data_IF_737474870422
#
_entry.id   IF_737474870422
#
_cell.length_a   1.000
_cell.length_b   1.000
_cell.length_c   1.000
_cell.angle_alpha   90.00
_cell.angle_beta   90.00
_cell.angle_gamma   90.00
#
_symmetry.space_group_name_H-M   'P 1'
#
loop_
_entity.id
_entity.type
_entity.pdbx_description
1 polymer ?
#
# COMPACT_ATOMS: atom_id res chain seq x y z
N UNK A 1 -6.67 -1.86 23.04
CA UNK A 1 -5.03 -1.66 23.02
C UNK A 1 -4.56 -0.86 24.14
N UNK A 2 -3.49 -1.57 24.99
CA UNK A 2 -2.84 -1.41 26.41
C UNK A 2 -2.99 0.06 26.82
N UNK A 3 -3.30 0.74 27.73
CA UNK A 3 -2.54 1.82 28.47
C UNK A 3 -1.53 2.45 28.44
N UNK A 4 -0.42 1.57 28.22
CA UNK A 4 0.75 1.77 28.39
C UNK A 4 1.18 2.51 26.74
N UNK A 5 0.30 2.02 25.56
CA UNK A 5 0.90 2.42 24.39
C UNK A 5 0.37 3.85 24.51
N UNK A 6 -1.01 4.41 24.78
CA UNK A 6 -1.79 5.30 24.97
C UNK A 6 -0.76 6.58 25.53
N UNK A 7 0.47 5.88 26.66
CA UNK A 7 0.80 6.85 27.30
C UNK A 7 2.23 7.22 26.63
N UNK A 8 2.77 6.38 26.01
CA UNK A 8 4.01 6.92 25.06
C UNK A 8 3.83 7.61 24.01
N UNK A 9 2.41 7.30 23.11
CA UNK A 9 2.04 8.02 21.74
C UNK A 9 1.81 9.45 22.84
N UNK A 10 1.15 9.71 23.72
CA UNK A 10 0.82 10.88 24.24
C UNK A 10 1.95 11.52 24.82
N UNK A 11 3.35 11.20 24.77
CA UNK A 11 4.96 11.45 25.53
C UNK A 11 5.31 12.12 24.01
N UNK A 12 5.47 11.39 23.09
CA UNK A 12 5.54 11.59 21.78
C UNK A 12 4.94 12.98 21.54
N UNK A 13 3.69 13.28 21.14
CA UNK A 13 2.98 14.38 20.96
C UNK A 13 3.49 15.57 21.85
N UNK A 14 3.65 15.47 22.81
CA UNK A 14 3.82 16.21 24.05
C UNK A 14 5.35 17.04 23.49
N UNK A 15 6.00 16.18 23.21
CA UNK A 15 7.45 16.11 23.14
C UNK A 15 8.24 16.14 21.73
N UNK A 16 7.54 16.32 20.88
CA UNK A 16 7.88 16.04 19.42
C UNK A 16 9.24 16.00 19.07
N UNK A 17 9.91 17.04 19.38
CA UNK A 17 11.66 17.03 19.38
C UNK A 17 12.74 16.27 19.78
N UNK A 18 12.26 16.18 21.39
CA UNK A 18 13.17 15.17 22.09
C UNK A 18 12.67 13.72 21.35
N UNK A 19 11.39 13.63 21.22
CA UNK A 19 11.17 11.82 20.51
C UNK A 19 11.51 11.49 19.70
N UNK A 20 11.85 12.92 18.48
CA UNK A 20 12.71 12.17 17.33
C UNK A 20 14.38 12.50 17.12
N UNK A 21 14.63 13.35 17.94
CA UNK A 21 16.16 13.55 17.77
C UNK A 21 16.95 12.24 18.84
N UNK A 22 16.07 11.87 19.74
CA UNK A 22 17.07 11.01 20.78
C UNK A 22 17.40 9.85 19.98
N UNK A 23 15.78 9.09 19.29
CA UNK A 23 16.37 7.83 18.49
C UNK A 23 17.02 8.15 17.19
N UNK A 24 17.29 9.65 16.68
CA UNK A 24 18.26 10.16 15.39
C UNK A 24 19.46 9.90 16.03
N UNK A 25 20.15 10.41 17.44
CA UNK A 25 21.24 9.90 17.79
C UNK A 25 21.50 8.55 18.05
N UNK A 26 20.71 8.40 18.77
CA UNK A 26 20.92 7.04 18.76
C UNK A 26 21.17 5.82 17.77
N UNK A 27 20.61 6.47 16.67
CA UNK A 27 20.73 5.21 15.74
C UNK A 27 22.22 6.24 14.30
N UNK A 28 22.30 7.46 14.59
CA UNK A 28 23.78 8.06 14.20
C UNK A 28 24.77 7.26 14.49
N UNK A 29 24.69 7.28 16.22
CA UNK A 29 25.74 6.58 17.22
C UNK A 29 25.66 4.58 16.84
N UNK A 30 25.32 4.55 16.32
CA UNK A 30 24.55 2.66 15.92
C UNK A 30 25.47 3.08 14.35
N UNK A 31 25.25 3.92 13.93
CA UNK A 31 25.86 4.12 12.39
C UNK A 31 27.44 4.25 12.15
N UNK A 32 27.66 5.16 13.31
CA UNK A 32 28.96 5.68 12.89
C UNK A 32 29.64 4.26 13.88
N UNK A 33 29.33 3.43 14.67
CA UNK A 33 30.33 2.48 14.99
C UNK A 33 30.42 1.12 14.00
N UNK A 34 29.14 1.07 13.44
CA UNK A 34 28.83 0.31 12.42
C UNK A 34 30.35 0.53 10.99
N UNK A 35 30.05 2.11 10.84
CA UNK A 35 31.22 2.37 9.68
C UNK A 35 32.75 2.44 9.99
N UNK A 36 33.00 2.66 11.41
CA UNK A 36 34.03 2.40 12.00
C UNK A 36 34.60 0.95 11.50
N UNK A 37 33.53 -0.08 12.04
CA UNK A 37 33.91 -1.84 12.40
C UNK A 37 34.25 -2.38 10.89
N UNK A 38 32.96 -1.84 9.76
CA UNK A 38 32.99 -2.30 8.58
C UNK A 38 34.04 -1.73 7.62
N UNK A 39 34.10 -0.81 7.68
CA UNK A 39 34.11 0.23 6.61
C UNK A 39 33.62 1.15 6.26
N UNK A 40 33.48 2.50 5.39
CA UNK A 40 32.68 3.35 4.93
C UNK A 40 32.07 2.86 3.63
N UNK A 41 32.05 1.85 3.19
CA UNK A 41 31.56 1.33 2.14
C UNK A 41 30.20 0.54 2.31
N UNK A 42 28.95 1.56 1.87
CA UNK A 42 27.46 0.83 2.45
C UNK A 42 27.12 0.33 1.40
N UNK A 43 28.32 -0.33 0.69
CA UNK A 43 27.61 -2.07 -0.10
C UNK A 43 27.85 -2.75 0.86
N UNK A 44 28.68 -2.98 1.36
CA UNK A 44 29.51 -3.85 2.62
C UNK A 44 28.34 -4.15 3.35
N UNK A 45 27.85 -3.30 3.65
CA UNK A 45 27.03 -3.07 4.71
C UNK A 45 25.39 -3.58 4.23
N UNK A 46 24.89 -4.04 3.45
CA UNK A 46 24.02 -4.31 2.98
C UNK A 46 24.64 -6.12 2.40
N UNK A 47 25.43 -6.93 2.95
CA UNK A 47 25.41 -7.91 2.54
C UNK A 47 25.89 -8.33 4.08
N UNK A 48 25.84 -7.90 5.31
CA UNK A 48 26.09 -8.05 6.54
C UNK A 48 24.99 -9.50 6.77
N UNK A 49 25.28 -10.53 7.22
CA UNK A 49 24.27 -11.57 7.87
C UNK A 49 23.11 -11.40 8.41
N UNK A 50 23.44 -10.60 9.76
CA UNK A 50 22.67 -9.69 10.49
C UNK A 50 21.35 -9.22 9.82
N UNK A 51 21.48 -8.81 8.50
CA UNK A 51 20.44 -7.50 8.01
C UNK A 51 19.45 -8.52 7.00
N UNK A 52 20.27 -9.72 6.48
CA UNK A 52 19.60 -10.64 5.94
C UNK A 52 18.36 -10.98 6.02
N UNK A 53 17.98 -11.42 7.62
CA UNK A 53 16.53 -11.56 7.94
C UNK A 53 15.72 -10.57 7.63
N UNK A 54 15.63 -9.50 8.32
CA UNK A 54 15.22 -8.29 8.71
C UNK A 54 14.51 -7.40 6.75
N UNK A 55 15.62 -7.91 5.92
CA UNK A 55 15.59 -7.46 4.59
C UNK A 55 14.40 -8.39 3.73
N UNK A 56 15.06 -9.94 4.20
CA UNK A 56 13.99 -10.70 4.19
C UNK A 56 12.69 -10.28 3.79
N UNK A 57 12.22 -10.61 5.41
CA UNK A 57 11.09 -10.29 5.85
C UNK A 57 10.41 -9.06 4.93
N UNK A 58 11.48 -8.05 5.10
CA UNK A 58 10.71 -6.46 4.11
C UNK A 58 10.64 -6.67 2.82
N UNK A 59 11.52 -7.53 2.56
CA UNK A 59 11.18 -7.67 0.75
C UNK A 59 9.88 -8.64 0.48
N UNK A 60 9.74 -9.40 1.20
CA UNK A 60 8.40 -10.34 1.26
C UNK A 60 7.63 -9.32 1.12
N UNK A 61 7.30 -8.72 2.17
CA UNK A 61 6.05 -8.09 2.47
C UNK A 61 5.59 -6.76 1.61
N UNK A 62 6.93 -6.10 1.11
CA UNK A 62 6.64 -5.20 0.14
C UNK A 62 6.53 -6.52 -1.38
N UNK A 63 6.91 -6.70 -1.56
CA UNK A 63 6.58 -7.35 -2.64
C UNK A 63 5.26 -8.19 -2.94
N UNK A 64 4.36 -8.47 -2.13
CA UNK A 64 3.27 -8.66 -1.55
C UNK A 64 2.09 -7.41 -1.75
N UNK A 65 2.88 -6.71 -1.20
CA UNK A 65 2.32 -5.25 -1.11
C UNK A 65 2.43 -4.59 -2.45
N UNK A 66 3.47 -4.59 -3.34
CA UNK A 66 3.69 -4.42 -4.22
C UNK A 66 2.19 -4.77 -5.81
N UNK A 67 1.85 -6.19 -5.58
CA UNK A 67 0.64 -6.58 -6.07
C UNK A 67 -0.74 -5.83 -5.40
N UNK A 68 -0.91 -5.41 -4.61
CA UNK A 68 -2.22 -4.72 -4.07
C UNK A 68 -1.47 -3.56 -4.69
N UNK A 69 -0.56 -2.71 -4.90
CA UNK A 69 -0.52 -1.39 -5.34
C UNK A 69 -1.04 -1.55 -7.02
N UNK A 70 -0.62 -2.55 -7.71
CA UNK A 70 -0.69 -2.57 -9.14
C UNK A 70 -2.25 -2.55 -8.90
N UNK A 71 -2.54 -3.03 -8.02
CA UNK A 71 -4.16 -3.59 -8.09
C UNK A 71 -5.06 -2.33 -7.93
N UNK A 72 -4.71 -1.71 -6.72
CA UNK A 72 -5.16 -0.11 -6.67
C UNK A 72 -4.63 1.04 -7.43
N UNK A 73 -3.88 0.78 -8.42
CA UNK A 73 -3.76 1.91 -9.56
C UNK A 73 -4.60 1.30 -10.51
N UNK A 74 -4.64 -0.12 -11.07
CA UNK A 74 -5.75 -0.90 -11.93
C UNK A 74 -7.19 0.17 -11.97
N UNK A 75 -7.90 -0.48 -10.39
CA UNK A 75 -8.82 0.16 -9.49
C UNK A 75 -9.28 1.45 -10.05
N UNK A 76 -7.91 2.48 -9.82
CA UNK A 76 -8.52 3.96 -10.15
C UNK A 76 -7.96 4.30 -11.68
N UNK A 77 -7.73 3.42 -12.77
CA UNK A 77 -7.96 3.85 -13.84
C UNK A 77 -8.76 3.43 -14.54
N UNK A 78 -9.71 2.29 -14.24
CA UNK A 78 -10.73 1.60 -13.78
C UNK A 78 -11.96 3.32 -14.06
N UNK A 79 -11.95 3.20 -12.61
CA UNK A 79 -12.89 4.47 -12.11
C UNK A 79 -12.89 5.42 -12.88
N UNK A 80 -11.65 6.32 -13.12
CA UNK A 80 -11.24 7.39 -13.81
C UNK A 80 -11.78 7.64 -15.65
N UNK A 81 -11.52 6.13 -16.35
CA UNK A 81 -12.01 5.30 -17.63
C UNK A 81 -13.80 5.39 -17.74
N UNK A 82 -14.31 5.40 -16.26
CA UNK A 82 -16.06 5.10 -16.11
C UNK A 82 -16.17 6.85 -16.19
N UNK A 83 -15.67 6.90 -15.17
CA UNK A 83 -15.72 8.62 -14.63
C UNK A 83 -15.75 9.64 -16.22
N UNK A 84 -14.84 9.27 -17.31
CA UNK A 84 -14.97 9.99 -18.43
C UNK A 84 -15.76 9.89 -19.32
N UNK A 85 -16.35 8.13 -19.40
CA UNK A 85 -17.00 7.62 -20.16
C UNK A 85 -18.62 7.67 -19.82
N UNK A 86 -18.88 8.66 -18.78
CA UNK A 86 -19.98 8.30 -18.40
C UNK A 86 -21.47 9.35 -19.01
N UNK A 87 -20.79 9.99 -19.34
CA UNK A 87 -22.12 10.86 -20.50
C UNK A 87 -22.13 10.45 -21.68
N UNK A 88 -20.93 9.29 -22.30
CA UNK A 88 -21.32 8.57 -23.68
C UNK A 88 -21.95 7.56 -23.46
N UNK A 89 -22.04 7.10 -22.10
CA UNK A 89 -22.50 5.73 -21.94
C UNK A 89 -24.73 6.41 -21.27
N UNK A 90 -24.82 7.12 -20.98
CA UNK A 90 -25.58 7.82 -20.32
C UNK A 90 -27.10 7.50 -21.59
N UNK A 91 -28.37 6.10 -20.89
CA UNK A 91 -28.96 5.84 -21.87
C UNK A 91 -28.68 5.06 -22.31
N UNK A 92 -27.53 3.62 -22.53
CA UNK A 92 -27.56 3.03 -23.58
C UNK A 92 -26.71 2.07 -22.54
N UNK A 93 -27.80 0.47 -22.36
CA UNK A 93 -27.40 -0.04 -21.72
C UNK A 93 -26.08 -0.92 -22.44
N UNK A 94 -26.26 -1.31 -23.53
CA UNK A 94 -25.67 -2.02 -24.77
C UNK A 94 -23.64 -1.59 -24.19
N UNK A 95 -24.20 -0.49 -24.25
CA UNK A 95 -22.41 0.45 -23.90
C UNK A 95 -22.04 0.61 -23.08
N UNK A 96 -22.87 0.27 -21.90
CA UNK A 96 -22.33 0.67 -20.61
C UNK A 96 -21.74 -1.38 -20.23
N UNK A 97 -22.59 -2.35 -20.85
CA UNK A 97 -22.06 -3.70 -21.06
C UNK A 97 -20.94 -3.65 -21.81
N UNK A 98 -20.30 -3.32 -22.71
CA UNK A 98 -19.48 -3.21 -23.41
C UNK A 98 -17.57 -2.64 -22.37
N UNK A 99 -18.00 -1.44 -22.16
CA UNK A 99 -16.95 -0.83 -20.93
C UNK A 99 -16.74 -1.85 -19.98
N UNK A 100 -17.97 -2.27 -19.15
CA UNK A 100 -17.38 -3.51 -18.34
C UNK A 100 -16.53 -4.82 -18.84
N UNK A 101 -17.35 -5.47 -19.68
CA UNK A 101 -16.37 -6.66 -20.46
C UNK A 101 -15.43 -6.23 -20.59
N UNK A 102 -15.15 -4.99 -21.23
CA UNK A 102 -13.33 -4.50 -21.64
C UNK A 102 -12.84 -4.22 -20.57
N UNK A 103 -13.07 -3.50 -19.47
CA UNK A 103 -12.14 -3.60 -17.98
C UNK A 103 -12.50 -4.82 -17.70
N UNK A 104 -13.43 -5.77 -17.52
CA UNK A 104 -13.32 -7.07 -16.67
C UNK A 104 -12.39 -8.19 -17.98
N UNK A 105 -12.32 -8.11 -18.71
CA UNK A 105 -10.87 -8.40 -19.26
C UNK A 105 -9.90 -8.52 -18.81
N UNK A 106 -9.45 -7.20 -18.66
CA UNK A 106 -8.12 -6.55 -18.32
C UNK A 106 -8.08 -7.57 -16.79
N UNK A 107 -9.21 -7.40 -16.02
CA UNK A 107 -8.77 -7.91 -14.31
C UNK A 107 -8.90 -9.43 -14.86
N UNK A 108 -9.68 -10.36 -15.48
CA UNK A 108 -9.04 -11.79 -15.86
C UNK A 108 -8.22 -12.33 -16.23
N UNK A 109 -7.31 -11.09 -17.27
CA UNK A 109 -6.06 -11.50 -17.91
C UNK A 109 -5.25 -11.38 -16.79
N UNK A 110 -5.16 -10.33 -15.52
CA UNK A 110 -4.53 -9.90 -14.66
C UNK A 110 -4.27 -11.32 -13.57
N UNK A 111 -5.24 -11.77 -13.36
CA UNK A 111 -5.65 -13.13 -12.18
C UNK A 111 -4.93 -14.43 -13.30
N UNK A 112 -5.20 -14.37 -14.60
CA UNK A 112 -4.81 -15.75 -15.12
C UNK A 112 -3.25 -15.69 -15.43
N UNK A 113 -2.51 -14.35 -15.31
CA UNK A 113 -1.37 -14.28 -15.08
C UNK A 113 -1.08 -14.46 -13.94
N UNK A 114 -1.31 -13.80 -12.49
CA UNK A 114 -1.01 -14.17 -11.25
C UNK A 114 -1.15 -16.08 -11.06
N UNK A 115 -1.73 -16.58 -11.67
CA UNK A 115 -2.34 -18.00 -11.63
C UNK A 115 -0.68 -18.85 -12.10
N UNK A 116 -0.38 -18.12 -13.14
CA UNK A 116 0.24 -18.46 -14.30
C UNK A 116 1.59 -18.55 -13.64
N UNK A 117 1.65 -17.48 -12.64
CA UNK A 117 3.11 -17.09 -12.38
C UNK A 117 3.20 -18.21 -10.97
N UNK A 118 2.36 -18.13 -9.99
CA UNK A 118 2.26 -18.70 -8.93
C UNK A 118 2.65 -20.16 -9.59
N UNK A 119 2.40 -21.03 -10.89
CA UNK A 119 2.57 -22.10 -11.35
C UNK A 119 4.05 -22.51 -11.83
N UNK A 120 4.08 -21.47 -12.54
CA UNK A 120 5.68 -21.05 -13.20
C UNK A 120 7.01 -21.26 -11.90
N UNK A 121 6.84 -20.29 -10.95
CA UNK A 121 8.09 -20.01 -10.03
C UNK A 121 7.64 -21.44 -8.68
N UNK A 122 6.55 -21.96 -8.75
CA UNK A 122 6.57 -23.24 -7.95
C UNK A 122 7.03 -24.68 -8.69
N UNK A 123 6.86 -24.94 -9.94
CA UNK A 123 6.94 -26.10 -11.12
C UNK A 123 7.91 -26.01 -12.08
N UNK A 124 8.05 -24.48 -12.72
CA UNK A 124 9.19 -24.70 -13.62
C UNK A 124 10.50 -23.37 -13.18
N UNK A 125 10.64 -23.04 -12.19
CA UNK A 125 11.58 -22.58 -11.44
C UNK A 125 12.26 -21.39 -12.25
N UNK A 126 11.19 -21.21 -12.36
CA UNK A 126 11.13 -19.79 -13.43
C UNK A 126 10.98 -18.68 -13.06
N UNK A 127 12.51 -17.68 -12.62
CA UNK A 127 12.60 -16.18 -11.88
C UNK A 127 11.21 -15.34 -12.73
N UNK A 128 11.08 -14.07 -12.10
CA UNK A 128 9.96 -13.05 -12.67
C UNK A 128 11.20 -12.81 -13.51
N UNK A 129 10.88 -11.80 -15.06
CA UNK A 129 11.33 -11.42 -16.16
C UNK A 129 11.53 -10.43 -15.83
N UNK A 130 12.88 -9.87 -16.06
CA UNK A 130 13.09 -8.31 -15.99
C UNK A 130 12.17 -6.99 -16.27
N UNK A 131 10.86 -7.61 -17.38
CA UNK A 131 9.84 -5.92 -17.48
C UNK A 131 8.97 -6.86 -16.31
N UNK A 132 9.10 -7.99 -15.21
CA UNK A 132 7.54 -8.07 -14.67
C UNK A 132 8.45 -7.55 -13.07
N UNK A 133 9.76 -7.53 -12.68
CA UNK A 133 10.36 -6.92 -11.77
C UNK A 133 10.16 -5.62 -11.43
N UNK A 134 10.61 -5.22 -13.22
CA UNK A 134 9.79 -3.26 -13.03
C UNK A 134 8.51 -3.27 -13.01
N UNK A 135 7.44 -4.11 -13.56
CA UNK A 135 5.83 -3.99 -13.04
C UNK A 135 5.58 -3.99 -11.58
N UNK A 136 7.16 -4.45 -10.85
CA UNK A 136 6.51 -4.90 -9.48
C UNK A 136 7.42 -3.85 -8.48
N UNK A 137 8.01 -2.87 -8.83
CA UNK A 137 8.85 -1.90 -8.94
C UNK A 137 7.64 -0.94 -8.62
N UNK A 138 7.42 -0.64 -9.96
CA UNK A 138 6.21 0.22 -10.63
C UNK A 138 4.98 0.36 -9.15
N UNK A 139 4.96 -1.00 -8.83
CA UNK A 139 3.57 -1.67 -7.79
C UNK A 139 3.74 -0.72 -6.42
N UNK A 140 5.30 -1.03 -6.12
CA UNK A 140 5.73 -0.44 -5.04
C UNK A 140 5.72 1.14 -4.62
N UNK A 141 6.27 1.38 -6.17
CA UNK A 141 6.30 3.06 -6.41
C UNK A 141 4.74 3.77 -6.15
N UNK A 142 3.87 2.99 -6.83
CA UNK A 142 2.80 3.98 -7.11
C UNK A 142 1.50 3.29 -5.65
N UNK A 143 2.01 2.33 -5.19
CA UNK A 143 1.80 2.19 -3.03
C UNK A 143 2.34 3.22 -2.64
N UNK A 144 3.36 3.49 -2.47
CA UNK A 144 4.00 4.48 -1.58
C UNK A 144 3.68 5.89 -1.63
N UNK A 145 3.37 6.16 -2.92
CA UNK A 145 2.97 7.25 -3.47
C UNK A 145 1.55 7.90 -3.17
N UNK A 146 0.87 6.91 -3.12
CA UNK A 146 -0.89 7.08 -3.34
C UNK A 146 -0.92 6.68 -1.35
N UNK A 147 -0.68 6.09 -1.25
CA UNK A 147 -0.50 5.45 0.35
C UNK A 147 0.08 7.26 1.68
N UNK A 148 1.06 7.44 0.80
CA UNK A 148 1.72 8.09 2.08
C UNK A 148 1.98 9.88 1.25
N UNK A 149 2.73 9.66 0.15
CA UNK A 149 2.95 10.97 -0.65
C UNK A 149 1.98 11.56 -0.74
N UNK A 150 0.88 11.17 -1.32
CA UNK A 150 0.06 12.25 -2.11
C UNK A 150 -0.90 12.45 -0.48
N UNK A 151 -1.68 11.53 0.37
CA UNK A 151 -2.00 11.70 1.69
C UNK A 151 -1.47 13.34 2.38
N UNK A 152 0.00 13.11 2.79
CA UNK A 152 0.83 13.95 3.20
C UNK A 152 0.77 15.10 2.70
N UNK A 153 0.47 15.54 1.46
CA UNK A 153 0.76 16.85 0.54
C UNK A 153 -0.68 16.97 0.64
N UNK A 154 -1.69 16.58 0.60
CA UNK A 154 -3.08 16.85 1.05
C UNK A 154 -3.94 17.37 2.22
N UNK A 155 -2.66 17.19 3.20
CA UNK A 155 -3.33 17.24 4.52
C UNK A 155 -4.37 16.17 4.87
N UNK A 156 -4.40 15.01 4.19
CA UNK A 156 -5.48 14.53 4.25
C UNK A 156 -5.15 12.48 4.94
N UNK A 157 -4.28 12.85 5.83
CA UNK A 157 -3.48 11.81 6.26
C UNK A 157 -4.07 11.07 7.55
N UNK A 158 -4.75 10.53 8.01
CA UNK A 158 -5.38 10.29 8.92
C UNK A 158 -5.52 8.22 9.15
N UNK A 159 -4.89 7.96 9.55
CA UNK A 159 -4.84 5.90 9.56
C UNK A 159 -6.08 5.53 10.39
N UNK A 160 -6.95 5.02 9.95
CA UNK A 160 -7.99 4.19 10.64
C UNK A 160 -7.90 3.50 11.05
N UNK A 161 -7.57 2.31 12.06
CA UNK A 161 -7.67 1.10 12.16
C UNK A 161 -8.68 0.40 12.95
N UNK A 162 -9.41 1.03 13.36
CA UNK A 162 -10.76 0.28 13.90
C UNK A 162 -12.50 0.79 13.08
N UNK A 163 -13.35 0.06 12.53
CA UNK A 163 -13.91 0.42 11.92
C UNK A 163 -15.34 0.35 13.04
N UNK A 164 -15.51 0.93 13.91
CA UNK A 164 -16.61 1.08 15.42
C UNK A 164 -17.80 0.17 15.01
N UNK A 165 -18.42 -0.67 15.77
CA UNK A 165 -19.57 -1.19 15.20
C UNK A 165 -20.63 -0.09 14.89
N UNK A 166 -20.88 0.94 15.33
CA UNK A 166 -21.61 1.91 14.85
C UNK A 166 -21.09 2.51 13.32
N UNK A 167 -19.98 2.22 12.79
CA UNK A 167 -19.44 2.25 11.32
C UNK A 167 -19.61 0.87 10.80
N UNK A 168 -19.73 -0.53 11.25
CA UNK A 168 -20.31 -1.12 10.59
C UNK A 168 -21.78 -1.24 10.54
N UNK A 169 -22.37 -0.37 10.86
CA UNK A 169 -24.04 -0.28 11.15
C UNK A 169 -24.44 0.69 10.28
N UNK A 170 -23.45 1.90 9.95
CA UNK A 170 -23.63 2.68 9.00
C UNK A 170 -22.94 2.44 7.81
N UNK A 171 -22.38 1.63 7.39
CA UNK A 171 -21.79 0.90 5.78
C UNK A 171 -22.80 -0.15 5.84
N UNK A 172 -22.98 -1.34 6.55
CA UNK A 172 -24.45 -2.10 6.00
C UNK A 172 -25.72 -1.46 5.78
N UNK A 173 -26.37 -0.14 6.37
CA UNK A 173 -27.32 0.85 6.20
C UNK A 173 -26.88 1.66 4.93
N UNK A 174 -25.54 2.12 4.58
CA UNK A 174 -25.08 2.56 3.69
C UNK A 174 -25.43 1.29 2.06
N UNK A 175 -25.17 0.11 2.50
CA UNK A 175 -25.22 -0.83 1.58
C UNK A 175 -26.76 -1.05 1.15
N UNK A 176 -27.60 -0.96 2.04
CA UNK A 176 -28.68 -1.42 1.51
C UNK A 176 -29.73 -0.07 1.32
N UNK A 177 -29.35 1.14 1.26
CA UNK A 177 -30.07 2.13 0.97
C UNK A 177 -29.30 2.57 -1.04
N UNK A 178 -28.31 1.93 -0.93
CA UNK A 178 -27.59 2.56 -2.58
C UNK A 178 -28.23 1.41 -3.07
N UNK A 179 -28.12 0.08 -2.88
CA UNK A 179 -28.95 -1.06 -3.67
C UNK A 179 -30.52 -0.46 -3.93
N UNK A 180 -30.99 -0.16 -2.99
CA UNK A 180 -32.00 0.52 -3.68
C UNK A 180 -32.64 1.43 -4.26
N UNK A 181 -31.40 2.98 -4.20
CA UNK A 181 -31.35 3.40 -5.37
C UNK A 181 -31.06 3.02 -6.74
N UNK A 182 -29.49 2.22 -6.56
CA UNK A 182 -29.15 1.67 -7.68
C UNK A 182 -30.21 0.59 -8.71
N UNK A 183 -31.49 0.52 -7.68
CA UNK A 183 -32.99 -0.49 -8.50
C UNK A 183 -33.47 0.72 -9.17
N UNK A 184 -34.04 1.78 -8.01
CA UNK A 184 -34.60 2.98 -8.98
C UNK A 184 -33.79 3.45 -9.83
N UNK A 185 -32.72 3.87 -9.73
CA UNK A 185 -32.34 5.10 -11.19
C UNK A 185 -31.83 3.84 -12.09
N UNK A 186 -31.51 2.56 -11.82
CA UNK A 186 -31.28 1.52 -13.35
C UNK A 186 -32.77 1.08 -13.57
N UNK A 187 -34.18 1.06 -12.84
CA UNK A 187 -35.18 0.67 -13.02
C UNK A 187 -35.99 1.25 -13.80
N UNK A 188 -36.47 2.77 -13.10
CA UNK A 188 -37.26 3.70 -13.44
C UNK A 188 -36.75 5.21 -14.32
N UNK A 189 -35.79 5.03 -14.28
CA UNK A 189 -34.78 6.45 -14.75
C UNK A 189 -34.08 6.25 -15.39
N UNK A 190 -33.54 4.89 -16.18
CA UNK A 190 -32.58 4.28 -17.41
C UNK A 190 -31.15 4.97 -17.12
N UNK A 191 -31.02 5.47 -15.91
CA UNK A 191 -29.44 6.37 -15.87
C UNK A 191 -28.25 4.91 -15.57
N UNK A 192 -27.97 4.04 -16.57
CA UNK A 192 -27.11 3.25 -16.04
C UNK A 192 -25.76 3.37 -15.96
N UNK A 193 -25.36 4.80 -16.76
CA UNK A 193 -24.04 5.43 -16.98
C UNK A 193 -23.48 5.98 -14.90
N UNK A 194 -24.85 6.56 -14.67
CA UNK A 194 -24.53 7.12 -13.13
C UNK A 194 -24.67 6.18 -12.40
N UNK A 195 -25.57 5.39 -12.55
CA UNK A 195 -25.47 4.08 -11.33
C UNK A 195 -24.05 3.59 -11.62
N UNK A 196 -23.25 3.44 -12.48
CA UNK A 196 -22.13 2.73 -12.45
C UNK A 196 -21.05 3.45 -12.06
N UNK A 197 -21.04 4.79 -12.75
CA UNK A 197 -19.91 6.20 -12.04
C UNK A 197 -19.93 5.75 -10.40
N UNK A 198 -21.16 5.74 -9.86
CA UNK A 198 -21.27 5.75 -8.23
C UNK A 198 -20.60 4.00 -7.87
N UNK A 199 -21.05 3.20 -8.41
CA UNK A 199 -20.42 2.15 -7.96
C UNK A 199 -18.69 2.10 -7.62
N UNK A 200 -18.17 2.20 -8.72
CA UNK A 200 -16.73 3.16 -9.00
C UNK A 200 -16.48 4.49 -7.78
N UNK A 201 -17.06 4.85 -7.67
CA UNK A 201 -16.71 6.11 -6.93
C UNK A 201 -16.76 5.69 -5.33
N UNK A 202 -17.81 4.89 -5.14
CA UNK A 202 -18.01 3.76 -3.88
C UNK A 202 -16.65 2.76 -3.67
N UNK A 203 -16.30 1.96 -4.85
CA UNK A 203 -14.72 1.07 -4.58
C UNK A 203 -13.80 1.80 -4.72
N UNK A 204 -13.76 3.29 -5.24
CA UNK A 204 -12.81 4.22 -5.01
C UNK A 204 -12.97 4.52 -2.98
N UNK A 205 -14.06 5.33 -2.68
CA UNK A 205 -13.85 5.34 -1.63
C UNK A 205 -13.61 4.22 -0.20
N UNK A 206 -14.02 2.69 -0.52
CA UNK A 206 -13.28 1.85 0.05
C UNK A 206 -11.82 1.31 -0.05
N UNK A 207 -11.31 1.76 -1.60
CA UNK A 207 -10.37 1.78 -1.52
C UNK A 207 -9.59 2.28 -0.89
N UNK A 208 -9.97 3.91 -0.51
CA UNK A 208 -9.41 4.98 0.30
C UNK A 208 -9.21 4.15 1.68
N UNK A 209 -10.38 3.45 2.08
CA UNK A 209 -10.28 2.79 3.66
C UNK A 209 -9.70 2.14 3.84
N UNK A 210 -9.02 1.04 2.95
CA UNK A 210 -8.32 -0.36 2.90
C UNK A 210 -6.71 0.59 2.45
N UNK A 211 -6.31 1.73 1.83
CA UNK A 211 -5.56 2.48 1.95
C UNK A 211 -4.92 2.72 3.46
N UNK A 212 -6.12 3.45 3.83
CA UNK A 212 -6.01 4.26 5.14
C UNK A 212 -5.72 3.30 6.31
N UNK A 213 -6.21 2.10 6.57
CA UNK A 213 -5.76 0.97 7.38
C UNK A 213 -4.19 0.44 6.85
N UNK A 214 -3.81 0.09 5.50
CA UNK A 214 -2.60 -0.08 5.08
C UNK A 214 -1.16 0.86 5.24
N UNK A 215 -1.76 2.11 5.06
CA UNK A 215 -0.56 3.06 5.98
C UNK A 215 -0.38 2.94 7.26
N UNK A 216 -0.88 2.61 8.21
CA UNK A 216 -0.76 2.25 9.04
C UNK A 216 0.50 0.98 9.25
N UNK A 217 0.29 -0.03 8.72
CA UNK A 217 0.66 -1.66 8.80
C UNK A 217 2.02 -1.41 8.17
N UNK A 218 1.97 -0.68 6.96
CA UNK A 218 2.98 -0.34 5.94
C UNK A 218 4.12 0.10 6.82
N UNK A 219 3.93 0.94 7.40
CA UNK A 219 5.15 1.84 8.13
C UNK A 219 5.98 1.00 8.61
N UNK A 220 5.93 -0.15 9.13
CA UNK A 220 6.60 -1.29 9.75
C UNK A 220 7.78 -2.05 8.69
N UNK A 221 7.56 -2.66 7.44
CA UNK A 221 8.03 -3.31 6.59
C UNK A 221 8.94 -1.81 6.26
N UNK A 222 8.32 -0.60 6.12
CA UNK A 222 9.47 0.65 5.66
C UNK A 222 10.54 0.36 6.65
N UNK A 223 9.93 0.52 7.85
CA UNK A 223 11.23 0.83 9.24
C UNK A 223 12.18 -0.06 8.97
N UNK A 224 12.05 -1.33 8.46
CA UNK A 224 12.96 -2.36 8.42
C UNK A 224 13.84 -2.61 6.76
N UNK A 225 13.53 -1.80 5.72
CA UNK A 225 14.14 -1.40 4.40
C UNK A 225 15.10 -0.42 5.03
N UNK A 226 14.94 0.88 5.99
CA UNK A 226 15.74 1.64 6.40
C UNK A 226 16.79 1.06 7.45
N UNK A 227 16.85 -0.10 7.87
CA UNK A 227 17.67 -0.91 8.85
C UNK A 227 18.81 -0.68 8.22
N UNK A 228 19.12 -0.13 7.09
CA UNK A 228 20.79 0.21 6.50
C UNK A 228 21.26 1.24 6.49
N UNK A 229 19.79 2.12 7.02
CA UNK A 229 20.08 3.60 7.47
C UNK A 229 19.63 3.82 9.30
N UNK A 230 20.65 3.44 9.66
CA UNK A 230 20.00 3.43 11.20
C UNK A 230 19.49 4.88 11.70
N UNK A 231 20.02 5.87 11.58
CA UNK A 231 19.15 7.21 12.17
C UNK A 231 18.39 7.22 11.66
N UNK A 232 17.45 6.96 10.25
CA UNK A 232 16.27 7.22 9.82
C UNK A 232 15.60 5.94 9.81
N UNK A 233 15.97 4.37 10.02
CA UNK A 233 15.20 3.25 10.99
C UNK A 233 14.34 3.69 12.40
N UNK A 234 15.05 4.18 12.89
CA UNK A 234 14.81 4.66 14.46
C UNK A 234 13.62 5.84 14.41
N UNK A 235 14.37 6.83 13.53
CA UNK A 235 13.18 7.67 13.21
C UNK A 235 11.79 7.30 12.89
N UNK A 236 11.75 6.55 11.92
CA UNK A 236 10.58 5.57 11.03
C UNK A 236 9.86 4.92 12.34
N UNK A 237 10.78 4.01 13.03
CA UNK A 237 10.16 3.46 14.17
C UNK A 237 9.26 4.28 14.91
N UNK A 238 9.83 5.25 15.54
CA UNK A 238 9.16 6.40 16.59
C UNK A 238 7.50 6.74 15.77
N UNK A 239 8.08 7.10 14.40
CA UNK A 239 6.52 7.36 14.03
C UNK A 239 5.64 6.11 13.40
N UNK A 240 6.23 5.40 13.38
CA UNK A 240 5.30 4.00 12.74
C UNK A 240 4.54 4.10 14.61
N UNK A 241 5.74 4.24 16.00
CA UNK A 241 4.89 3.94 17.19
C UNK A 241 3.88 5.33 17.26
N UNK A 242 4.00 6.04 16.74
CA UNK A 242 3.08 7.68 17.11
C UNK A 242 1.90 7.51 16.05
N UNK A 243 1.82 6.77 14.73
CA UNK A 243 0.97 6.84 14.04
C UNK A 243 0.11 5.26 14.35
N UNK A 244 0.31 4.47 14.79
CA UNK A 244 -0.19 3.36 15.22
C UNK A 244 -0.50 3.73 17.15
N UNK A 245 -0.19 4.50 17.78
CA UNK A 245 -0.33 4.52 19.61
C UNK A 245 -1.89 5.78 19.54
N UNK A 246 -1.85 6.85 18.43
CA UNK A 246 -2.63 8.12 18.90
C UNK A 246 -3.44 7.99 17.43
N UNK A 247 -4.67 7.46 17.12
CA UNK A 247 -5.28 7.66 16.08
C UNK A 247 -6.32 8.93 15.94
N UNK A 248 -6.30 9.59 17.17
CA UNK A 248 -7.40 10.64 17.00
C UNK A 248 -6.64 12.08 16.43
N UNK A 249 -5.14 12.24 16.50
CA UNK A 249 -4.57 13.56 16.33
C UNK A 249 -3.81 13.50 15.18
N UNK A 250 -4.19 14.56 14.41
CA UNK A 250 -3.73 14.45 12.76
C UNK A 250 -2.10 14.65 13.34
N UNK A 251 -1.18 14.28 12.51
CA UNK A 251 0.35 14.35 12.05
C UNK A 251 1.06 15.66 11.91
N UNK A 252 1.78 16.49 12.32
CA UNK A 252 2.05 18.18 12.37
C UNK A 252 2.64 17.67 11.25
N UNK A 253 2.94 19.03 10.42
CA UNK A 253 3.42 19.44 9.19
C UNK A 253 5.42 18.81 9.37
N UNK A 254 5.74 18.71 10.09
CA UNK A 254 7.22 18.36 10.29
C UNK A 254 7.36 16.77 10.45
N UNK A 255 6.20 16.30 11.14
CA UNK A 255 6.01 14.51 10.60
C UNK A 255 6.08 13.97 9.46
N UNK A 256 4.63 14.91 8.77
CA UNK A 256 4.44 14.72 7.41
C UNK A 256 5.71 15.08 6.54
N UNK A 257 6.17 16.10 6.58
CA UNK A 257 7.81 16.50 5.77
C UNK A 257 8.46 15.09 6.03
N UNK A 258 8.66 14.64 7.18
CA UNK A 258 9.43 13.26 7.94
C UNK A 258 9.32 11.76 6.93
N UNK A 259 7.82 12.03 7.05
CA UNK A 259 7.27 10.77 6.13
C UNK A 259 7.63 10.78 4.74
N UNK A 260 7.61 11.87 4.30
CA UNK A 260 7.81 12.21 3.00
C UNK A 260 9.47 11.79 2.36
N UNK A 261 10.19 11.95 3.15
CA UNK A 261 11.56 12.16 3.34
C UNK A 261 12.17 10.55 3.61
N UNK A 262 11.58 9.50 4.43
CA UNK A 262 11.43 8.38 4.60
C UNK A 262 11.21 7.72 3.45
N UNK A 263 9.41 7.66 3.14
CA UNK A 263 9.21 6.93 1.69
C UNK A 263 9.90 7.53 0.52
N UNK A 264 10.55 8.61 0.31
CA UNK A 264 11.34 8.98 -1.17
C UNK A 264 12.75 8.03 -0.56
N UNK A 265 13.47 7.74 0.70
CA UNK A 265 14.36 7.25 1.10
C UNK A 265 14.28 5.68 0.77
N UNK A 266 13.34 5.37 1.00
CA UNK A 266 12.55 4.01 0.86
C UNK A 266 12.52 3.46 -0.80
N UNK A 267 11.86 4.33 -1.65
CA UNK A 267 11.37 4.25 -2.70
C UNK A 267 13.14 4.06 -3.43
N UNK A 268 14.20 5.24 -3.39
CA UNK A 268 15.53 4.79 -3.88
C UNK A 268 16.12 3.95 -3.32
N UNK A 269 16.36 3.58 -2.25
CA UNK A 269 16.89 2.53 -1.71
C UNK A 269 16.46 0.79 -2.07
N UNK A 270 15.29 0.68 -1.99
CA UNK A 270 14.18 -0.36 -2.88
C UNK A 270 15.01 -0.42 -4.58
N UNK A 271 14.59 1.11 -5.35
CA UNK A 271 15.41 1.09 -6.02
C UNK A 271 16.73 0.24 -7.12
N UNK A 272 17.74 0.54 -5.43
CA UNK A 272 19.10 0.71 -5.85
C UNK A 272 19.31 -0.82 -5.28
N UNK A 273 18.52 -1.62 -4.27
CA UNK A 273 18.50 -2.61 -3.70
C UNK A 273 18.57 -3.89 -5.15
N UNK A 274 17.24 -3.02 -5.60
CA UNK A 274 16.68 -3.91 -7.17
C UNK A 274 17.87 -4.41 -8.22
N UNK A 275 18.89 -3.28 -8.36
CA UNK A 275 20.35 -3.08 -9.61
C UNK A 275 20.96 -3.85 -9.04
N UNK A 276 21.89 -3.87 -7.65
CA UNK A 276 22.38 -4.07 -7.30
C UNK A 276 22.69 -5.35 -6.50
N UNK A 277 21.69 -5.77 -5.49
CA UNK A 277 21.09 -6.51 -4.65
C UNK A 277 20.36 -7.88 -4.50
N UNK A 278 19.92 -7.96 -6.27
CA UNK A 278 19.07 -9.36 -6.29
C UNK A 278 20.02 -10.73 -6.01
N UNK A 279 19.53 -10.86 -4.80
CA UNK A 279 20.25 -12.38 -3.96
C UNK A 279 19.33 -13.45 -4.63
N UNK A 280 20.25 -14.37 -5.59
CA UNK A 280 19.07 -15.25 -6.36
C UNK A 280 18.67 -16.33 -5.40
N UNK A 281 19.06 -16.85 -4.37
CA UNK A 281 18.97 -17.31 -3.33
C UNK A 281 17.34 -17.00 -2.80
N UNK A 282 16.66 -15.54 -2.61
CA UNK A 282 15.39 -14.98 -2.23
C UNK A 282 14.50 -15.11 -3.26
N UNK A 283 15.08 -15.15 -4.73
CA UNK A 283 13.94 -14.90 -5.69
C UNK A 283 12.67 -15.76 -5.55
N UNK A 284 12.96 -17.25 -4.85
CA UNK A 284 11.46 -18.31 -5.00
C UNK A 284 10.85 -17.10 -4.40
N UNK A 285 10.58 -16.62 -2.93
CA UNK A 285 10.29 -16.04 -1.51
C UNK A 285 9.41 -14.54 -1.96
N UNK A 286 10.07 -14.05 -2.94
CA UNK A 286 9.79 -12.50 -3.67
C UNK A 286 8.90 -12.63 -4.70
N UNK A 287 9.10 -13.85 -5.42
CA UNK A 287 7.95 -14.26 -6.41
C UNK A 287 6.69 -14.78 -6.11
N UNK A 288 6.88 -15.37 -5.32
CA UNK A 288 5.44 -16.00 -4.74
C UNK A 288 4.90 -14.91 -4.06
N UNK A 289 5.70 -13.95 -2.91
CA UNK A 289 4.98 -12.75 -2.35
C UNK A 289 4.34 -12.13 -3.19
N UNK A 290 5.03 -11.69 -4.51
CA UNK A 290 4.26 -11.21 -5.02
C UNK A 290 2.97 -11.56 -5.83
N UNK A 291 2.97 -12.34 -6.36
CA UNK A 291 1.97 -13.46 -6.56
C UNK A 291 0.75 -13.42 -6.05
N UNK A 292 1.14 -14.07 -4.58
CA UNK A 292 -0.01 -13.64 -3.53
C UNK A 292 -0.54 -13.16 -3.68
N UNK A 293 0.30 -11.94 -3.35
CA UNK A 293 -0.19 -10.19 -3.33
C UNK A 293 -1.38 -9.78 -4.44
N UNK A 294 -0.92 -10.20 -6.00
CA UNK A 294 -1.81 -10.07 -7.01
C UNK A 294 -3.00 -10.72 -7.07
N UNK A 295 -3.13 -11.92 -6.16
CA UNK A 295 -4.22 -12.91 -6.19
C UNK A 295 -5.09 -11.89 -4.69
N UNK A 296 -4.71 -12.64 -3.94
CA UNK A 296 -4.97 -11.66 -2.57
C UNK A 296 -5.44 -10.08 -2.81
N UNK A 297 -5.33 -9.79 -3.09
CA UNK A 297 -5.79 -8.08 -4.15
C UNK A 297 -7.14 -8.28 -4.97
N UNK A 298 -7.04 -9.11 -5.67
CA UNK A 298 -8.10 -9.37 -6.46
C UNK A 298 -9.37 -10.29 -6.15
N UNK A 299 -9.13 -11.17 -4.77
CA UNK A 299 -9.87 -11.88 -3.93
C UNK A 299 -10.44 -10.79 -3.27
N UNK A 300 -9.87 -9.92 -2.83
CA UNK A 300 -10.32 -8.72 -1.82
C UNK A 300 -11.34 -7.60 -2.95
N UNK A 301 -11.02 -7.74 -4.49
CA UNK A 301 -11.76 -6.96 -5.26
C UNK A 301 -13.05 -7.76 -5.55
N UNK A 302 -13.20 -9.07 -5.74
CA UNK A 302 -14.52 -10.03 -5.83
C UNK A 302 -14.85 -9.69 -5.07
N UNK A 303 -14.61 -10.06 -3.81
CA UNK A 303 -15.29 -10.21 -2.50
C UNK A 303 -16.01 -8.81 -2.55
N UNK A 304 -15.20 -7.99 -2.95
CA UNK A 304 -15.87 -6.20 -2.37
C UNK A 304 -16.86 -6.21 -3.89
N UNK A 305 -16.88 -6.24 -5.00
CA UNK A 305 -17.82 -6.01 -5.81
C UNK A 305 -19.14 -6.98 -5.70
N UNK A 306 -18.81 -8.46 -4.87
CA UNK A 306 -20.13 -8.98 -4.74
C UNK A 306 -20.83 -8.73 -3.74
N UNK A 307 -20.57 -8.04 -2.62
CA UNK A 307 -21.48 -7.40 -1.66
C UNK A 307 -21.80 -6.66 -1.62
N UNK A 308 -21.67 -5.42 -2.81
CA UNK A 308 -21.79 -4.15 -3.03
C UNK A 308 -22.89 -4.27 -4.08
#
# INVERSE_FOLDING_TARGET
MSGAMQTIGKKINDHPVISYVVPFVIGAAIFAVILITQGPDLFTFFQLDILTVPLLISGIAMRALAGIGIMLTYASVCSFIFHLSSDFVKGRERRAAFLKGLTAIIGVAIAGYAVYRIYSTLYLDAGLAPFEDLVALYGIWSLILLVYVVPAIRNTYAPEFEISTLGRVKEALGGARFSLWRGYQSRIWGEYGKVRTREFQRYGETLALWRAQLSGLLLLPICLILVPLPPLACVAFVLWFRTFSLHDTPLRASERALLVVITVTVIILRTLMYFYLEVPAMALYFDLAYSVGILASILAFLYLVTRT
#
